data_IF_511324956823
#
_entry.id   IF_511324956823
#
_cell.length_a   1.000
_cell.length_b   1.000
_cell.length_c   1.000
_cell.angle_alpha   90.00
_cell.angle_beta   90.00
_cell.angle_gamma   90.00
#
_symmetry.space_group_name_H-M   'P 1'
#
loop_
_entity.id
_entity.type
_entity.pdbx_description
1 polymer ?
#
# COMPACT_ATOMS: atom_id res chain seq x y z
N UNK A 1 12.33 -14.14 -13.08
CA UNK A 1 10.73 -14.24 -12.76
C UNK A 1 10.34 -15.21 -12.41
N UNK A 2 9.62 -15.56 -11.10
CA UNK A 2 9.17 -16.69 -10.66
C UNK A 2 7.66 -16.47 -11.39
N UNK A 3 7.25 -17.42 -12.22
CA UNK A 3 6.22 -17.78 -13.24
C UNK A 3 5.01 -18.00 -12.00
N UNK A 4 4.55 -17.02 -11.73
CA UNK A 4 3.12 -17.33 -10.90
C UNK A 4 2.06 -17.50 -11.87
N UNK A 5 1.00 -17.90 -12.06
CA UNK A 5 -0.20 -18.34 -12.59
C UNK A 5 -1.21 -17.10 -11.68
N UNK A 6 -2.28 -16.90 -12.45
CA UNK A 6 -3.43 -16.11 -12.76
C UNK A 6 -4.04 -17.01 -11.38
N UNK A 7 -4.06 -18.11 -10.85
CA UNK A 7 -4.62 -19.03 -9.99
C UNK A 7 -4.13 -18.97 -8.47
N UNK A 8 -2.37 -18.64 -8.72
CA UNK A 8 -1.79 -18.61 -7.53
C UNK A 8 -1.63 -17.08 -6.58
N UNK A 9 -1.88 -16.02 -8.12
CA UNK A 9 -2.57 -14.77 -6.87
C UNK A 9 -3.87 -15.01 -6.47
N UNK A 10 -4.91 -15.56 -7.20
CA UNK A 10 -6.41 -15.85 -6.32
C UNK A 10 -6.07 -16.58 -5.04
N UNK A 11 -5.35 -17.44 -4.93
CA UNK A 11 -5.11 -18.26 -4.04
C UNK A 11 -4.19 -17.53 -2.94
N UNK A 12 -3.43 -16.67 -3.42
CA UNK A 12 -2.86 -15.93 -2.55
C UNK A 12 -3.26 -14.66 -1.90
N UNK A 13 -4.39 -14.20 -2.34
CA UNK A 13 -5.28 -13.02 -1.92
C UNK A 13 -5.91 -14.14 -0.67
N UNK A 14 -6.51 -15.09 -1.10
CA UNK A 14 -7.98 -16.03 -0.03
C UNK A 14 -7.21 -15.92 1.15
N UNK A 15 -5.14 -16.73 1.08
CA UNK A 15 -4.66 -17.08 2.17
C UNK A 15 -3.90 -15.59 2.96
N UNK A 16 -4.00 -14.43 2.28
CA UNK A 16 -3.85 -13.13 2.86
C UNK A 16 -4.72 -12.76 3.76
N UNK A 17 -6.23 -12.85 3.44
CA UNK A 17 -7.79 -12.67 3.63
C UNK A 17 -7.65 -13.38 5.01
N UNK A 18 -7.16 -14.45 5.04
CA UNK A 18 -7.67 -15.43 6.12
C UNK A 18 -6.63 -15.79 6.96
N UNK A 19 -5.30 -15.59 6.95
CA UNK A 19 -4.44 -15.57 7.65
C UNK A 19 -4.41 -14.53 8.69
N UNK A 20 -4.61 -13.06 7.87
CA UNK A 20 -5.29 -11.67 8.38
C UNK A 20 -6.35 -11.46 9.10
N UNK A 21 -7.20 -12.44 8.63
CA UNK A 21 -8.79 -12.55 8.81
C UNK A 21 -9.18 -10.47 8.69
N UNK A 22 -8.94 -10.05 7.50
CA UNK A 22 -9.00 -8.92 6.81
C UNK A 22 -10.89 -8.74 6.85
N UNK A 23 -11.31 -7.37 7.17
CA UNK A 23 -12.98 -6.92 7.11
C UNK A 23 -12.88 -7.02 5.51
N UNK A 24 -12.19 -6.82 4.55
CA UNK A 24 -12.44 -6.66 3.08
C UNK A 24 -11.49 -7.01 2.49
N UNK A 25 -11.79 -8.03 0.96
CA UNK A 25 -10.81 -8.32 0.34
C UNK A 25 -9.52 -7.65 -0.08
N UNK A 26 -8.29 -8.29 -0.63
CA UNK A 26 -7.06 -7.13 -1.49
C UNK A 26 -7.45 -7.09 -2.71
N UNK A 27 -7.45 -5.97 -2.86
CA UNK A 27 -7.95 -5.37 -4.01
C UNK A 27 -6.88 -6.02 -5.33
N UNK A 28 -7.00 -6.12 -6.49
CA UNK A 28 -6.21 -6.38 -7.51
C UNK A 28 -6.41 -4.90 -8.67
N UNK A 29 -5.38 -4.73 -9.04
CA UNK A 29 -5.02 -3.33 -9.93
C UNK A 29 -4.92 -3.95 -11.26
N UNK A 30 -5.32 -3.98 -12.65
CA UNK A 30 -4.31 -4.19 -13.13
C UNK A 30 -4.26 -3.47 -14.48
N UNK A 31 -3.42 -2.33 -14.80
CA UNK A 31 -3.57 -1.19 -15.43
C UNK A 31 -3.53 -1.66 -17.06
N UNK A 32 -4.23 -0.70 -17.95
CA UNK A 32 -4.65 -0.99 -19.04
C UNK A 32 -3.90 -0.06 -19.91
N UNK A 33 -3.76 -0.35 -21.46
CA UNK A 33 -3.56 0.45 -22.14
C UNK A 33 -4.41 -0.05 -23.70
N UNK A 34 -5.03 -0.15 -23.60
CA UNK A 34 -6.46 -0.61 -24.54
C UNK A 34 -7.87 -0.79 -24.03
N UNK A 35 -8.62 -0.13 -24.54
CA UNK A 35 -9.86 -0.29 -24.23
C UNK A 35 -10.77 -1.72 -24.19
N UNK A 36 -10.11 -2.53 -24.84
CA UNK A 36 -10.47 -3.93 -24.87
C UNK A 36 -10.12 -4.66 -24.30
N UNK A 37 -8.99 -4.05 -23.13
CA UNK A 37 -8.57 -5.17 -22.13
C UNK A 37 -9.56 -5.06 -21.16
N UNK A 38 -10.72 -4.05 -21.12
CA UNK A 38 -11.50 -4.18 -20.15
C UNK A 38 -12.58 -5.19 -20.16
N UNK A 39 -12.64 -6.22 -19.16
CA UNK A 39 -13.27 -7.06 -19.13
C UNK A 39 -15.07 -7.03 -18.88
N UNK A 40 -15.76 -8.12 -20.13
CA UNK A 40 -17.06 -7.96 -19.94
C UNK A 40 -17.89 -7.46 -18.73
N UNK A 41 -17.75 -8.28 -18.13
CA UNK A 41 -18.13 -7.98 -16.60
C UNK A 41 -17.74 -6.56 -15.48
N UNK A 42 -16.75 -5.93 -15.80
CA UNK A 42 -16.10 -4.83 -15.40
C UNK A 42 -17.53 -4.02 -15.41
N UNK A 43 -17.92 -3.45 -14.19
CA UNK A 43 -18.55 -2.11 -14.28
C UNK A 43 -17.93 -0.80 -14.99
N UNK A 44 -18.81 0.30 -15.36
CA UNK A 44 -17.47 1.03 -15.95
C UNK A 44 -18.70 2.65 -16.45
N UNK A 45 -18.12 3.32 -15.09
CA UNK A 45 -19.23 4.42 -14.10
C UNK A 45 -19.96 5.32 -15.53
N UNK A 46 -18.94 5.73 -16.55
CA UNK A 46 -19.32 6.52 -17.68
C UNK A 46 -20.35 5.92 -18.49
N UNK A 47 -20.24 4.73 -18.71
CA UNK A 47 -21.52 3.94 -19.71
C UNK A 47 -23.01 3.71 -18.52
N UNK A 48 -23.01 4.34 -17.35
CA UNK A 48 -24.13 4.38 -16.97
C UNK A 48 -24.34 5.70 -16.20
N UNK A 49 -23.62 6.63 -17.00
CA UNK A 49 -23.98 8.61 -16.32
C UNK A 49 -23.26 8.66 -15.44
N UNK A 50 -22.62 8.29 -14.67
CA UNK A 50 -21.67 8.17 -13.39
C UNK A 50 -20.19 8.48 -13.48
N UNK A 51 -19.46 9.28 -12.67
CA UNK A 51 -18.31 9.32 -12.05
C UNK A 51 -18.02 8.85 -10.99
N UNK A 52 -17.35 8.06 -10.76
CA UNK A 52 -16.10 8.00 -9.16
C UNK A 52 -14.87 8.49 -9.63
N UNK A 53 -14.74 8.70 -8.21
CA UNK A 53 -13.21 9.00 -7.77
C UNK A 53 -12.18 7.36 -7.75
N UNK A 54 -10.95 7.27 -7.95
CA UNK A 54 -10.47 5.92 -7.74
C UNK A 54 -10.13 5.06 -6.71
N UNK A 55 -10.57 5.70 -5.68
CA UNK A 55 -10.34 5.16 -4.38
C UNK A 55 -12.05 4.60 -3.58
N UNK A 56 -13.24 5.50 -4.32
CA UNK A 56 -14.41 4.51 -4.80
C UNK A 56 -14.74 3.21 -5.47
N UNK A 57 -14.00 3.06 -6.51
CA UNK A 57 -13.09 1.73 -7.56
C UNK A 57 -12.93 0.57 -6.58
N UNK A 58 -11.87 1.25 -5.28
CA UNK A 58 -11.16 0.21 -4.53
C UNK A 58 -12.50 -0.19 -3.38
N UNK A 59 -12.93 0.51 -3.04
CA UNK A 59 -13.91 0.34 -2.36
C UNK A 59 -15.00 -1.17 -2.46
N UNK A 60 -15.76 -0.58 -3.61
CA UNK A 60 -16.45 -1.23 -4.88
C UNK A 60 -15.69 -2.77 -4.78
N UNK A 61 -14.51 -2.59 -4.96
CA UNK A 61 -13.72 -4.24 -5.04
C UNK A 61 -13.72 -5.06 -3.66
N UNK A 62 -12.86 -3.75 -3.06
CA UNK A 62 -12.63 -4.48 -1.61
C UNK A 62 -14.10 -5.06 -0.41
N UNK A 63 -15.04 -4.57 -1.02
CA UNK A 63 -16.15 -4.52 0.01
C UNK A 63 -17.68 -5.50 -0.85
N UNK A 64 -17.71 -5.12 -2.02
CA UNK A 64 -18.80 -6.11 -2.48
C UNK A 64 -18.16 -6.76 -4.12
N UNK A 65 -17.04 -6.99 -3.36
CA UNK A 65 -16.66 -8.46 -4.64
C UNK A 65 -16.63 -7.31 -6.14
N UNK A 66 -16.96 -6.18 -6.32
CA UNK A 66 -17.42 -5.34 -7.82
C UNK A 66 -16.27 -5.42 -8.59
N UNK A 67 -16.29 -5.60 -9.93
CA UNK A 67 -15.44 -5.72 -11.10
C UNK A 67 -15.34 -4.05 -11.49
N UNK A 68 -14.93 -2.85 -11.56
CA UNK A 68 -14.90 -1.91 -12.13
C UNK A 68 -13.38 -1.49 -12.93
N UNK A 69 -13.89 -1.09 -14.32
CA UNK A 69 -12.67 -0.03 -14.52
C UNK A 69 -12.81 1.50 -14.78
N UNK A 70 -11.79 1.69 -14.64
CA UNK A 70 -11.45 3.55 -14.32
C UNK A 70 -10.78 3.76 -15.73
N UNK A 71 -11.39 4.88 -16.47
CA UNK A 71 -10.80 5.87 -17.61
C UNK A 71 -10.90 7.01 -17.20
N UNK A 72 -9.70 7.53 -17.70
CA UNK A 72 -10.12 9.28 -17.35
C UNK A 72 -11.34 9.70 -17.40
N UNK A 73 -13.11 9.04 -17.85
CA UNK A 73 -13.80 9.64 -18.42
C UNK A 73 -15.18 9.32 -17.17
N UNK A 74 -14.23 8.33 -16.66
CA UNK A 74 -14.99 7.68 -15.37
C UNK A 74 -14.63 8.55 -14.19
N UNK A 75 -13.74 8.96 -14.07
CA UNK A 75 -12.67 9.59 -12.98
C UNK A 75 -12.93 11.24 -12.59
N UNK A 76 -13.81 11.26 -11.55
CA UNK A 76 -14.34 12.37 -10.75
C UNK A 76 -12.98 13.19 -10.08
N UNK A 77 -12.12 12.59 -9.57
CA UNK A 77 -11.03 13.20 -9.26
C UNK A 77 -9.77 13.39 -10.71
N UNK A 78 -9.95 14.74 -11.45
CA UNK A 78 -9.17 14.51 -12.43
C UNK A 78 -7.46 15.00 -12.06
N UNK A 79 -7.04 15.36 -11.26
CA UNK A 79 -5.52 15.36 -10.86
C UNK A 79 -5.34 14.01 -10.98
N UNK A 80 -6.02 12.68 -10.32
CA UNK A 80 -5.28 11.59 -10.00
C UNK A 80 -5.18 10.84 -11.69
N UNK A 81 -6.08 11.03 -12.70
CA UNK A 81 -5.85 11.10 -13.70
C UNK A 81 -4.56 11.44 -14.55
N UNK A 82 -4.52 12.43 -14.09
CA UNK A 82 -3.85 13.63 -14.61
C UNK A 82 -2.17 13.18 -14.29
N UNK A 83 -2.13 12.60 -13.06
CA UNK A 83 -0.59 12.05 -12.40
C UNK A 83 -0.65 10.58 -12.98
N UNK A 84 -1.55 10.41 -13.42
CA UNK A 84 -1.24 8.15 -13.94
C UNK A 84 -1.24 8.43 -15.28
N UNK A 85 -1.42 9.74 -16.21
CA UNK A 85 -0.77 10.28 -17.62
C UNK A 85 -2.04 9.70 -18.14
N UNK A 86 -2.84 9.33 -17.88
CA UNK A 86 -4.16 9.10 -18.82
C UNK A 86 -4.77 9.85 -19.83
N UNK A 87 -4.78 11.26 -19.47
CA UNK A 87 -4.44 12.73 -20.20
C UNK A 87 -3.67 13.53 -19.92
N UNK A 88 -2.47 13.96 -21.10
CA UNK A 88 -1.58 15.18 -20.40
C UNK A 88 -2.03 16.52 -20.53
N UNK A 89 -1.12 17.12 -19.80
CA UNK A 89 -1.50 18.83 -19.23
C UNK A 89 -0.14 19.24 -18.88
N UNK A 90 0.28 20.06 -19.12
CA UNK A 90 1.60 20.90 -18.43
C UNK A 90 1.18 20.84 -16.88
N UNK A 91 2.49 20.08 -15.97
CA UNK A 91 2.66 20.37 -14.55
C UNK A 91 2.39 21.49 -14.12
N UNK A 92 2.71 22.44 -14.32
CA UNK A 92 2.48 23.62 -13.84
C UNK A 92 1.15 24.11 -13.46
N UNK A 93 -0.11 23.67 -14.51
CA UNK A 93 -1.35 23.39 -14.27
C UNK A 93 -1.33 22.37 -13.16
N UNK A 94 -0.95 21.13 -12.66
CA UNK A 94 -1.24 20.54 -11.48
C UNK A 94 -0.77 20.81 -10.30
N UNK A 95 0.10 21.34 -10.57
CA UNK A 95 1.16 22.11 -9.73
C UNK A 95 -0.09 23.45 -8.70
N UNK A 96 -0.09 24.01 -9.97
CA UNK A 96 -1.45 25.13 -9.35
C UNK A 96 -2.89 24.42 -8.65
N UNK A 97 -3.35 23.49 -9.40
CA UNK A 97 -4.25 22.81 -8.91
C UNK A 97 -3.97 22.58 -7.39
N UNK A 98 -2.82 22.52 -7.04
CA UNK A 98 -2.78 21.76 -5.62
C UNK A 98 -2.89 22.95 -4.74
N UNK A 99 -2.19 24.09 -5.56
CA UNK A 99 -2.15 25.63 -4.37
C UNK A 99 -3.56 25.95 -4.60
N UNK A 100 -4.57 26.57 -5.30
CA UNK A 100 -6.31 26.09 -5.44
C UNK A 100 -6.76 25.54 -4.66
N UNK A 101 -6.57 24.23 -4.27
CA UNK A 101 -6.93 23.43 -3.03
C UNK A 101 -6.33 23.61 -1.87
N UNK A 102 -5.89 24.81 -1.93
CA UNK A 102 -5.29 24.84 -0.50
C UNK A 102 -4.72 23.74 0.34
N UNK A 103 -3.85 22.59 -0.52
CA UNK A 103 -2.70 21.55 0.29
C UNK A 103 -1.95 21.83 0.75
N UNK A 104 -1.20 23.16 0.30
CA UNK A 104 -0.50 23.60 0.52
C UNK A 104 -0.28 25.42 0.15
N UNK A 105 0.43 26.29 1.56
CA UNK A 105 0.26 27.66 1.34
C UNK A 105 0.54 28.21 0.34
N UNK A 106 1.37 27.88 -0.44
CA UNK A 106 1.93 28.51 -2.07
C UNK A 106 2.16 27.53 -2.76
N UNK A 107 2.69 28.04 -3.70
CA UNK A 107 3.58 27.71 -5.18
C UNK A 107 4.68 27.08 -4.45
N UNK A 108 5.81 27.76 -3.97
CA UNK A 108 6.62 27.21 -3.47
C UNK A 108 7.21 25.94 -2.42
N UNK A 109 5.91 25.89 -1.78
CA UNK A 109 5.49 25.05 -0.64
C UNK A 109 5.18 23.76 -1.69
N UNK A 110 4.50 23.91 -2.67
CA UNK A 110 4.46 22.37 -3.51
C UNK A 110 5.33 22.00 -3.56
N UNK A 111 6.36 23.04 -5.03
CA UNK A 111 7.15 22.87 -5.16
C UNK A 111 8.23 22.19 -4.53
N UNK A 112 8.72 22.30 -3.19
CA UNK A 112 9.43 21.99 -2.35
C UNK A 112 8.98 20.47 -2.00
N UNK A 113 7.46 19.73 -1.92
CA UNK A 113 7.46 18.51 -1.65
C UNK A 113 6.83 18.21 -3.25
N UNK A 114 7.45 18.47 -4.26
CA UNK A 114 7.08 17.88 -5.25
C UNK A 114 8.86 17.12 -5.59
N UNK A 115 9.44 18.37 -5.29
CA UNK A 115 11.18 18.07 -5.21
C UNK A 115 11.60 16.54 -4.17
N UNK A 116 11.11 16.55 -3.05
CA UNK A 116 11.08 15.21 -2.77
C UNK A 116 10.35 13.93 -3.42
N UNK A 117 9.84 14.15 -4.66
CA UNK A 117 9.48 12.73 -5.55
C UNK A 117 9.88 13.16 -6.29
N UNK A 118 11.29 14.11 -7.19
CA UNK A 118 11.98 14.25 -7.72
C UNK A 118 12.27 12.56 -8.75
N UNK A 119 12.57 11.88 -7.90
CA UNK A 119 13.19 10.66 -8.35
C UNK A 119 12.04 9.35 -8.72
N UNK A 120 11.17 9.90 -8.83
CA UNK A 120 9.49 9.28 -9.59
C UNK A 120 9.34 10.04 -10.84
N UNK A 121 9.92 11.17 -10.89
CA UNK A 121 9.83 11.79 -12.40
C UNK A 121 10.61 11.92 -13.04
N UNK A 122 11.47 10.21 -13.60
CA UNK A 122 12.17 10.37 -14.64
C UNK A 122 12.09 9.50 -15.94
N UNK A 123 12.67 9.85 -17.03
CA UNK A 123 11.99 9.04 -18.53
C UNK A 123 11.93 7.75 -18.69
N UNK A 124 12.20 6.85 -17.53
CA UNK A 124 12.04 5.74 -17.45
C UNK A 124 10.63 5.00 -16.46
N UNK A 125 10.40 5.99 -15.83
CA UNK A 125 8.78 5.76 -14.92
C UNK A 125 7.42 6.30 -15.86
N UNK A 126 8.17 7.88 -16.85
CA UNK A 126 6.94 8.12 -17.20
C UNK A 126 6.91 7.13 -18.97
N UNK A 127 8.24 6.41 -19.24
CA UNK A 127 7.50 5.52 -20.35
C UNK A 127 6.76 4.27 -19.80
N UNK A 128 6.98 4.14 -18.33
CA UNK A 128 6.01 2.37 -17.52
C UNK A 128 4.93 3.19 -18.04
N UNK A 129 4.28 4.40 -17.80
CA UNK A 129 2.96 5.02 -17.51
C UNK A 129 2.42 5.70 -18.92
N UNK A 130 3.15 6.44 -19.63
CA UNK A 130 2.75 7.09 -20.89
C UNK A 130 1.85 6.36 -21.89
N UNK A 131 1.60 5.16 -21.91
CA UNK A 131 0.81 4.17 -22.44
C UNK A 131 -0.32 3.84 -21.65
N UNK A 132 -0.68 4.48 -20.53
CA UNK A 132 -1.55 3.87 -19.72
C UNK A 132 -3.08 4.54 -20.12
N UNK A 133 -4.55 3.95 -20.29
CA UNK A 133 -5.53 4.70 -20.75
C UNK A 133 -6.50 4.36 -19.63
N UNK A 134 -6.13 3.63 -18.15
CA UNK A 134 -6.93 3.77 -17.16
C UNK A 134 -5.95 1.86 -16.60
N UNK A 135 -6.88 2.00 -15.13
CA UNK A 135 -6.98 0.14 -14.90
C UNK A 135 -8.57 -0.60 -14.75
N UNK A 136 -8.58 -1.50 -14.20
CA UNK A 136 -9.57 -2.07 -14.40
C UNK A 136 -8.84 -2.69 -12.27
N UNK A 137 -10.16 -2.82 -11.64
CA UNK A 137 -10.15 -3.10 -10.18
C UNK A 137 -10.72 -4.06 -9.96
N UNK A 138 -10.42 -5.34 -9.29
CA UNK A 138 -11.29 -6.67 -8.73
C UNK A 138 -10.90 -7.14 -7.48
N UNK A 139 -11.54 -7.51 -6.71
CA UNK A 139 -10.96 -8.80 -6.02
C UNK A 139 -10.07 -9.80 -5.79
N UNK A 140 -8.90 -9.37 -5.56
CA UNK A 140 -7.64 -10.40 -6.07
C UNK A 140 -7.95 -12.20 -6.20
N UNK A 141 -8.73 -12.23 -5.03
CA UNK A 141 -9.26 -13.77 -4.88
C UNK A 141 -10.35 -13.99 -6.39
N UNK A 142 -11.10 -13.23 -7.13
CA UNK A 142 -11.50 -13.00 -8.27
C UNK A 142 -10.96 -12.84 -9.42
N UNK A 143 -9.76 -11.87 -9.57
CA UNK A 143 -8.88 -11.67 -10.26
C UNK A 143 -9.22 -12.06 -11.61
N UNK A 144 -9.23 -11.22 -12.87
CA UNK A 144 -9.60 -11.84 -13.80
C UNK A 144 -8.21 -12.04 -14.66
N UNK A 145 -7.20 -11.24 -14.73
CA UNK A 145 -5.86 -11.02 -15.05
C UNK A 145 -4.16 -10.98 -13.68
N UNK A 146 -3.30 -11.08 -14.28
CA UNK A 146 -2.81 -11.18 -13.54
C UNK A 146 -1.75 -9.42 -13.10
N UNK A 147 -2.51 -9.30 -11.73
CA UNK A 147 -2.66 -8.16 -11.09
C UNK A 147 -1.47 -7.28 -11.73
N UNK A 148 -0.99 -5.82 -12.03
CA UNK A 148 0.44 -5.24 -11.61
C UNK A 148 0.39 -4.88 -10.11
N UNK A 149 -0.50 -4.17 -9.02
CA UNK A 149 -0.84 -3.87 -8.49
C UNK A 149 -1.74 -4.77 -7.12
N UNK A 150 -1.28 -4.75 -5.87
CA UNK A 150 -2.23 -5.66 -5.40
C UNK A 150 -2.48 -4.75 -4.01
N UNK A 151 -3.26 -3.60 -3.46
CA UNK A 151 -3.85 -2.51 -2.05
C UNK A 151 -4.54 -3.58 -1.17
N UNK A 152 -4.09 -4.19 -0.22
CA UNK A 152 -4.51 -4.31 0.92
C UNK A 152 -5.09 -3.12 1.59
N UNK A 153 -6.14 -3.42 2.23
CA UNK A 153 -6.77 -2.63 3.14
C UNK A 153 -6.69 -3.15 4.83
N UNK A 154 -6.64 -3.02 5.58
CA UNK A 154 -6.86 -3.33 7.47
C UNK A 154 -6.29 -2.39 8.36
N UNK A 155 -6.43 -3.03 9.50
CA UNK A 155 -5.92 -2.13 10.70
C UNK A 155 -4.82 -2.04 10.84
N UNK A 156 -4.32 -1.07 11.62
CA UNK A 156 -2.58 -0.98 11.98
C UNK A 156 -1.69 -2.20 12.61
N UNK A 157 -2.73 -2.95 13.03
CA UNK A 157 -1.98 -4.65 13.57
C UNK A 157 -1.67 -5.28 12.38
N UNK A 158 -3.16 -5.28 11.72
CA UNK A 158 -2.62 -6.30 10.44
C UNK A 158 -1.65 -5.81 9.45
N UNK A 159 -0.96 -4.54 9.26
CA UNK A 159 -0.45 -4.15 8.52
C UNK A 159 0.96 -4.12 8.75
N UNK A 160 0.99 -4.14 10.17
CA UNK A 160 2.19 -4.31 11.06
C UNK A 160 2.73 -6.02 10.78
N UNK A 161 1.78 -6.71 10.29
CA UNK A 161 1.89 -8.03 10.38
C UNK A 161 3.06 -8.47 8.65
N UNK A 162 2.41 -7.40 8.13
CA UNK A 162 2.46 -7.28 6.12
C UNK A 162 3.48 -6.36 6.55
N UNK A 163 4.22 -5.68 6.93
CA UNK A 163 5.72 -4.70 6.96
C UNK A 163 6.52 -6.09 7.83
N UNK A 164 6.16 -6.65 8.94
CA UNK A 164 7.45 -7.85 9.13
C UNK A 164 7.45 -8.51 8.35
N UNK A 165 6.29 -9.24 7.52
CA UNK A 165 6.57 -10.27 6.55
C UNK A 165 7.72 -9.75 5.27
N UNK A 166 7.56 -8.62 5.14
CA UNK A 166 8.39 -7.33 4.54
C UNK A 166 9.71 -7.54 4.51
N UNK A 167 10.08 -7.32 5.69
CA UNK A 167 11.34 -6.96 6.37
C UNK A 167 11.92 -7.84 6.92
N UNK A 168 11.42 -9.42 7.08
CA UNK A 168 11.73 -10.42 7.52
C UNK A 168 13.04 -11.27 7.15
N UNK A 169 13.52 -11.16 5.93
CA UNK A 169 14.60 -11.45 5.41
C UNK A 169 15.53 -10.54 5.21
N UNK A 170 15.21 -9.01 5.62
CA UNK A 170 16.06 -7.88 5.14
C UNK A 170 15.74 -7.29 3.84
N UNK A 171 14.94 -7.80 2.54
CA UNK A 171 15.09 -7.17 1.33
C UNK A 171 14.10 -6.55 1.53
N UNK A 172 12.96 -6.13 2.13
CA UNK A 172 12.16 -5.25 1.61
C UNK A 172 11.66 -4.25 2.90
N UNK A 173 12.38 -3.45 2.71
CA UNK A 173 12.52 -2.07 4.13
C UNK A 173 11.41 -1.04 3.72
N UNK A 174 10.26 -0.89 4.38
CA UNK A 174 9.56 -0.10 3.69
C UNK A 174 9.32 1.04 3.78
N UNK A 175 9.67 2.47 2.86
CA UNK A 175 9.87 3.86 2.77
C UNK A 175 9.10 4.38 2.76
N UNK A 176 7.87 5.06 3.32
CA UNK A 176 6.70 6.03 2.69
C UNK A 176 6.65 7.55 3.65
N UNK A 177 6.87 8.28 2.48
CA UNK A 177 6.16 9.69 2.82
C UNK A 177 5.21 10.19 2.95
N UNK A 178 4.47 10.49 3.54
CA UNK A 178 3.27 10.96 3.74
C UNK A 178 2.69 12.74 3.68
N UNK A 179 1.91 13.08 2.74
CA UNK A 179 1.03 14.17 2.10
C UNK A 179 -0.35 14.61 2.33
N UNK A 180 -0.56 13.71 3.11
CA UNK A 180 -2.21 13.71 3.67
C UNK A 180 -3.17 13.52 2.88
N UNK A 181 -2.86 13.88 1.44
CA UNK A 181 -3.20 13.57 0.23
C UNK A 181 -3.33 12.52 -1.30
N UNK A 182 -3.85 11.98 -2.26
CA UNK A 182 -3.64 11.21 -3.03
C UNK A 182 -3.16 9.85 -2.86
N UNK A 183 -3.39 9.75 -1.37
CA UNK A 183 -3.07 8.68 -0.55
C UNK A 183 -3.17 6.87 -1.38
N UNK A 184 -4.46 6.59 -1.56
CA UNK A 184 -4.75 5.48 -1.92
C UNK A 184 -4.38 5.01 -3.58
N UNK A 185 -5.07 6.27 -4.17
CA UNK A 185 -5.09 6.03 -5.78
C UNK A 185 -3.28 6.55 -6.25
N UNK A 186 -3.06 7.24 -6.09
CA UNK A 186 -1.05 7.75 -6.18
C UNK A 186 -0.58 6.76 -5.61
N UNK A 187 0.00 6.92 -4.12
CA UNK A 187 1.13 6.42 -3.51
C UNK A 187 0.39 4.95 -3.03
N UNK A 188 -0.96 4.42 -3.03
CA UNK A 188 -1.04 2.97 -3.18
C UNK A 188 -1.03 2.09 -4.24
N UNK A 189 -0.84 3.01 -5.82
CA UNK A 189 -1.43 2.11 -6.91
C UNK A 189 -0.28 2.63 -7.83
N UNK A 190 -0.33 3.43 -8.00
CA UNK A 190 1.05 4.44 -8.96
C UNK A 190 2.24 4.09 -8.39
N UNK A 191 2.55 4.63 -7.31
CA UNK A 191 4.10 4.80 -7.05
C UNK A 191 4.77 3.08 -6.65
N UNK A 192 3.86 2.82 -6.26
CA UNK A 192 4.51 1.28 -6.37
C UNK A 192 4.66 0.36 -7.04
N UNK A 193 3.52 0.68 -8.70
CA UNK A 193 4.38 0.96 -9.86
C UNK A 193 5.17 0.83 -10.52
N UNK A 194 5.42 2.20 -10.30
CA UNK A 194 6.70 2.91 -10.65
C UNK A 194 8.08 2.57 -10.21
N UNK A 195 8.26 2.50 -8.74
CA UNK A 195 9.01 2.03 -7.96
C UNK A 195 9.59 0.49 -7.88
N UNK A 196 8.70 0.11 -7.53
CA UNK A 196 8.94 -1.38 -7.06
C UNK A 196 8.70 -2.04 -5.94
N UNK A 197 8.61 -0.97 -4.93
CA UNK A 197 8.65 -0.76 -3.95
C UNK A 197 7.23 -0.92 -3.13
N UNK A 198 6.69 -1.14 -1.81
CA UNK A 198 5.50 -1.00 -1.11
C UNK A 198 4.80 0.25 -0.49
N UNK A 199 4.12 0.93 -0.45
CA UNK A 199 3.74 1.88 0.05
C UNK A 199 2.57 1.80 1.42
N UNK A 200 2.94 2.24 1.98
CA UNK A 200 1.88 2.58 3.05
C UNK A 200 0.64 3.18 3.04
N UNK A 201 -0.45 3.40 2.82
CA UNK A 201 -1.46 4.48 2.74
C UNK A 201 -2.05 4.44 4.10
N UNK A 202 -1.72 5.64 4.54
CA UNK A 202 -2.63 6.71 5.64
C UNK A 202 -3.75 7.37 4.68
N UNK A 203 -4.62 5.96 4.77
CA UNK A 203 -6.20 7.39 4.00
C UNK A 203 -5.89 8.62 4.01
N UNK A 204 -6.48 9.22 3.32
CA UNK A 204 -6.32 10.97 3.32
C UNK A 204 -8.20 11.26 3.01
N UNK A 205 -8.48 12.68 3.50
CA UNK A 205 -9.75 13.10 3.40
C UNK A 205 -10.82 12.13 2.73
N UNK A 206 -10.12 12.39 0.91
CA UNK A 206 -10.82 11.66 -0.22
C UNK A 206 -10.73 10.03 0.47
N UNK A 207 -10.38 9.79 0.52
CA UNK A 207 -10.20 7.42 1.04
C UNK A 207 -11.86 8.11 1.86
N UNK A 208 -12.18 8.61 3.51
CA UNK A 208 -12.73 8.99 4.41
C UNK A 208 -13.97 9.24 3.69
N UNK A 209 -13.97 10.49 3.08
CA UNK A 209 -14.86 10.92 2.54
C UNK A 209 -16.10 10.39 1.50
N UNK A 210 -15.29 10.09 0.26
CA UNK A 210 -16.01 9.71 -0.66
C UNK A 210 -16.10 7.87 -1.01
N UNK A 211 -14.76 7.26 -0.01
CA UNK A 211 -14.78 6.05 -0.43
C UNK A 211 -15.13 5.15 0.57
N UNK A 212 -15.73 5.55 1.37
CA UNK A 212 -16.05 5.10 3.25
C UNK A 212 -14.97 4.15 3.91
N UNK A 213 -13.70 4.54 3.75
CA UNK A 213 -12.66 4.44 4.31
C UNK A 213 -12.75 4.88 6.02
N UNK A 214 -12.77 3.80 6.66
CA UNK A 214 -12.92 3.78 8.12
C UNK A 214 -11.92 4.33 8.51
N UNK A 215 -11.79 5.51 9.94
CA UNK A 215 -10.77 5.75 10.94
C UNK A 215 -9.69 5.08 11.27
N UNK A 216 -10.26 3.80 11.77
CA UNK A 216 -9.83 3.11 11.92
C UNK A 216 -8.96 2.23 10.58
N UNK A 217 -8.58 2.14 9.68
CA UNK A 217 -8.23 1.68 8.62
C UNK A 217 -6.99 2.38 7.92
N UNK A 218 -6.16 1.64 8.07
CA UNK A 218 -4.92 1.66 7.14
C UNK A 218 -4.91 1.45 5.62
N UNK A 219 -3.91 0.98 5.09
CA UNK A 219 -3.63 0.41 3.74
C UNK A 219 -2.32 0.13 3.20
N UNK A 220 -2.01 -1.10 2.44
CA UNK A 220 -0.88 -1.29 1.72
C UNK A 220 -0.88 -1.30 0.53
N UNK A 221 -0.12 -0.44 -0.43
CA UNK A 221 0.14 -0.70 -1.98
C UNK A 221 1.37 -1.81 -2.20
N UNK A 222 1.27 -2.70 -3.07
CA UNK A 222 2.14 -3.51 -3.29
C UNK A 222 2.57 -4.21 -4.70
N UNK A 223 3.61 -4.11 -5.64
CA UNK A 223 3.65 -4.99 -6.77
C UNK A 223 3.38 -6.30 -6.84
N UNK A 224 1.83 -6.79 -7.13
CA UNK A 224 1.56 -7.94 -6.84
C UNK A 224 2.13 -8.78 -6.63
N UNK A 225 3.46 -9.52 -7.36
CA UNK A 225 4.11 -10.63 -7.00
C UNK A 225 4.84 -10.72 -5.42
N UNK A 226 4.87 -9.47 -4.44
CA UNK A 226 5.43 -9.16 -3.24
C UNK A 226 4.43 -10.02 -2.29
N UNK A 227 3.04 -10.16 -2.74
CA UNK A 227 2.00 -11.06 -2.17
C UNK A 227 2.63 -12.38 -1.59
N UNK A 228 3.11 -13.12 -2.66
CA UNK A 228 4.02 -14.62 -2.43
C UNK A 228 4.64 -14.53 -0.85
N UNK A 229 5.46 -13.40 -1.34
CA UNK A 229 6.90 -13.23 -0.29
C UNK A 229 6.18 -12.92 1.12
N UNK A 230 4.88 -11.74 1.26
CA UNK A 230 3.93 -11.67 2.35
C UNK A 230 3.60 -12.97 3.14
N UNK A 231 2.92 -13.48 2.51
CA UNK A 231 2.42 -14.81 2.61
C UNK A 231 3.38 -15.63 3.18
N UNK A 232 4.57 -16.41 2.56
CA UNK A 232 5.59 -17.19 2.93
C UNK A 232 6.36 -16.56 4.35
N UNK A 233 6.52 -15.33 4.76
CA UNK A 233 6.94 -14.97 5.70
C UNK A 233 6.16 -14.68 6.95
N UNK A 234 4.59 -14.47 6.39
CA UNK A 234 3.64 -14.08 7.94
C UNK A 234 3.89 -15.02 8.76
N UNK A 235 3.46 -13.91 10.12
CA UNK A 235 3.99 -14.40 11.71
C UNK A 235 5.08 -15.14 12.04
N UNK A 236 6.53 -14.97 10.80
CA UNK A 236 7.81 -15.78 11.39
C UNK A 236 8.15 -14.29 11.87
N UNK A 237 8.00 -12.85 12.12
CA UNK A 237 9.08 -11.75 12.68
C UNK A 237 8.10 -12.23 14.51
N UNK A 238 9.20 -12.15 15.10
CA UNK A 238 8.72 -12.74 16.85
C UNK A 238 8.93 -14.06 17.40
N UNK A 239 8.81 -14.99 16.33
CA UNK A 239 8.89 -16.29 16.84
C UNK A 239 7.91 -16.61 17.10
N UNK A 240 7.86 -17.10 18.48
CA UNK A 240 6.97 -17.64 19.84
C UNK A 240 6.35 -16.66 20.38
N UNK A 241 7.25 -15.25 20.32
CA UNK A 241 5.98 -13.80 21.02
C UNK A 241 5.72 -13.07 19.72
N UNK A 242 5.41 -14.01 18.36
CA UNK A 242 4.42 -13.35 17.47
C UNK A 242 3.11 -13.29 17.94
N UNK A 243 2.49 -12.26 18.32
CA UNK A 243 1.17 -12.07 18.91
C UNK A 243 -0.03 -12.49 18.23
N UNK A 244 -0.02 -12.99 16.76
CA UNK A 244 -0.90 -13.49 15.72
C UNK A 244 -1.95 -11.94 15.49
N UNK A 245 -2.88 -13.14 14.77
CA UNK A 245 -3.76 -12.27 14.24
C UNK A 245 -5.23 -12.80 14.65
N UNK A 246 -5.98 -12.47 15.72
CA UNK A 246 -6.14 -10.85 16.41
C UNK A 246 -4.81 -11.30 17.19
N UNK A 247 -4.97 -9.59 17.55
CA UNK A 247 -3.39 -9.39 18.41
C UNK A 247 -4.12 -10.35 19.95
N UNK A 248 -2.94 -11.02 20.68
CA UNK A 248 -3.35 -10.98 22.07
C UNK A 248 -2.44 -10.03 22.52
N UNK A 249 -3.18 -9.78 23.52
CA UNK A 249 -3.09 -8.34 24.77
C UNK A 249 -2.74 -9.33 26.14
N UNK A 250 -1.91 -8.48 26.28
CA UNK A 250 -1.12 -8.83 27.59
C UNK A 250 -1.46 -7.75 28.78
N UNK A 251 -1.48 -7.94 29.90
CA UNK A 251 -1.79 -7.20 31.20
C UNK A 251 -1.26 -7.73 32.34
N UNK A 252 -0.72 -6.34 32.88
CA UNK A 252 -0.24 -6.80 34.55
C UNK A 252 1.18 -6.48 34.12
N UNK A 253 1.78 -7.02 35.60
CA UNK A 253 3.37 -7.03 35.21
C UNK A 253 3.98 -7.86 34.76
N UNK A 254 4.85 -8.03 33.53
CA UNK A 254 5.76 -8.62 33.04
C UNK A 254 6.85 -9.25 33.96
N UNK A 255 6.97 -10.23 33.92
CA UNK A 255 7.18 -11.13 35.34
C UNK A 255 9.25 -11.17 34.70
N UNK A 256 10.09 -10.77 35.60
CA UNK A 256 11.39 -11.24 35.27
C UNK A 256 11.72 -12.25 34.58
N UNK A 257 12.07 -11.71 32.75
CA UNK A 257 11.98 -13.09 32.17
C UNK A 257 11.35 -13.43 31.38
N UNK A 258 10.21 -12.47 31.20
CA UNK A 258 9.15 -12.37 30.40
C UNK A 258 9.11 -11.33 29.22
N UNK A 259 8.93 -11.73 28.10
CA UNK A 259 9.45 -11.27 26.86
C UNK A 259 10.54 -11.61 25.99
N UNK A 260 11.07 -10.92 24.81
CA UNK A 260 11.73 -11.44 23.81
C UNK A 260 13.08 -12.33 24.67
N UNK A 261 13.69 -13.20 24.01
CA UNK A 261 15.04 -13.56 24.57
C UNK A 261 15.97 -12.80 24.41
N UNK A 262 15.80 -11.96 23.54
CA UNK A 262 16.89 -10.40 23.10
C UNK A 262 16.51 -9.64 24.37
N UNK A 263 16.10 -9.45 25.49
CA UNK A 263 15.73 -8.57 26.81
C UNK A 263 16.96 -9.48 27.62
N UNK A 264 16.70 -10.95 27.71
CA UNK A 264 17.94 -11.22 28.50
C UNK A 264 19.35 -11.44 28.16
N UNK A 265 18.94 -11.49 26.91
CA UNK A 265 20.47 -11.17 26.45
C UNK A 265 21.35 -10.30 26.76
N UNK A 266 20.55 -8.84 26.23
CA UNK A 266 21.21 -7.66 26.04
C UNK A 266 21.60 -7.27 27.72
N UNK A 267 20.44 -7.63 28.81
CA UNK A 267 20.83 -7.60 30.04
C UNK A 267 22.15 -8.63 30.61
N UNK A 268 22.26 -9.50 29.95
CA UNK A 268 23.53 -10.46 30.08
C UNK A 268 24.62 -9.43 29.72
N UNK A 269 24.52 -9.27 28.60
CA UNK A 269 25.55 -8.36 27.51
C UNK A 269 26.15 -7.15 28.75
N UNK A 270 25.12 -6.35 28.89
CA UNK A 270 25.75 -4.82 29.70
C UNK A 270 25.81 -5.57 31.25
N UNK A 271 25.85 -6.31 31.86
CA UNK A 271 26.41 -6.82 33.18
C UNK A 271 27.70 -7.32 33.32
N UNK A 272 28.07 -7.95 31.76
CA UNK A 272 29.26 -8.20 31.70
C UNK A 272 30.43 -6.86 31.21
N UNK A 273 29.24 -5.90 30.59
CA UNK A 273 30.43 -4.38 30.61
C UNK A 273 30.60 -3.94 31.45
N UNK A 274 29.68 -3.58 32.91
CA UNK A 274 29.87 -2.81 33.80
C UNK A 274 30.84 -3.70 34.54
N UNK A 275 30.61 -5.30 35.05
CA UNK A 275 31.85 -5.90 35.83
C UNK A 275 33.35 -5.30 34.94
N UNK A 276 33.49 -5.53 33.71
CA UNK A 276 34.65 -5.10 33.05
C UNK A 276 35.26 -3.45 33.30
N UNK A 277 33.85 -2.62 33.02
CA UNK A 277 34.26 -1.38 33.14
C UNK A 277 34.91 -1.15 34.99
N UNK A 278 34.51 -1.79 35.79
CA UNK A 278 34.68 -1.64 37.21
C UNK A 278 35.88 -2.19 37.70
N UNK A 279 36.22 -3.39 36.76
CA UNK A 279 37.92 -3.32 36.93
C UNK A 279 39.24 -3.31 36.37
N UNK A 280 38.40 -2.15 35.49
CA UNK A 280 39.64 -1.29 34.59
C UNK A 280 40.31 -0.06 35.24
N UNK A 281 39.36 -0.10 36.47
CA UNK A 281 39.11 1.18 37.61
C UNK A 281 39.61 1.08 38.47
N UNK A 282 40.01 -0.15 38.28
CA UNK A 282 40.88 -0.42 39.91
C UNK A 282 41.83 -1.41 39.32
N UNK A 283 42.86 -1.00 37.99
CA UNK A 283 43.98 -0.57 37.77
C UNK A 283 44.67 0.34 37.48
#
# INVERSE_FOLDING_TARGET
>A
MSNQTLEDYRNAGNELYDKLRLLTYPVAIKFIKDYNEIPKKAQQPSKLNQQLSLCQSFTMARRWGAFVAMTFEDNACVTSSLVHQWKKVPMEDIIESQVISEYHKDKQAELIVQSQLKDLATKENYNKIKDHKGFVVSPLHKTYKEPDIVLIYGDPAQITHIVHSLTYEGKHLVQSPFIGYGESCIKGVLVPYLTGDPQIVLPGTGDRTLSLTKEEEMAIGLPAELIFYINNNMFKSGGVFNMRQPTRFFLGNLPKGFGPPAWNFLRKQLRKKEKKNETSKEE
#
